data_IF_529844123450
#
_entry.id   IF_529844123450
#
_cell.length_a   1.000
_cell.length_b   1.000
_cell.length_c   1.000
_cell.angle_alpha   90.00
_cell.angle_beta   90.00
_cell.angle_gamma   90.00
#
_symmetry.space_group_name_H-M   'P 1'
#
loop_
_entity.id
_entity.type
_entity.pdbx_description
1 polymer ?
#
# COMPACT_ATOMS: atom_id res chain seq x y z
N UNK A 1 -26.14 -57.88 34.52
CA UNK A 1 -25.79 -56.90 33.83
C UNK A 1 -24.87 -55.89 34.95
N UNK A 2 -23.57 -55.57 34.80
CA UNK A 2 -22.49 -55.18 35.36
C UNK A 2 -22.91 -53.66 34.87
N UNK A 3 -23.15 -52.58 35.69
CA UNK A 3 -22.61 -51.18 35.67
C UNK A 3 -21.36 -50.84 35.55
N UNK A 4 -21.17 -50.38 34.77
CA UNK A 4 -19.42 -49.60 34.65
C UNK A 4 -19.77 -48.49 35.48
N UNK A 5 -18.27 -48.51 36.24
CA UNK A 5 -18.16 -47.64 37.48
C UNK A 5 -18.47 -45.86 36.81
N UNK A 6 -18.82 -44.88 37.20
CA UNK A 6 -19.09 -43.84 37.17
C UNK A 6 -17.88 -42.84 37.23
N UNK A 7 -16.81 -43.13 37.58
CA UNK A 7 -15.37 -42.81 36.94
C UNK A 7 -14.87 -43.10 35.36
N UNK A 8 -15.03 -44.32 34.73
CA UNK A 8 -14.63 -44.42 33.45
C UNK A 8 -15.71 -43.84 32.81
N UNK A 9 -16.92 -43.55 32.62
CA UNK A 9 -17.62 -42.31 32.12
C UNK A 9 -16.93 -40.91 32.17
N UNK A 10 -16.83 -40.44 33.22
CA UNK A 10 -16.21 -38.97 33.62
C UNK A 10 -14.89 -38.86 33.06
N UNK A 11 -13.90 -40.10 32.92
CA UNK A 11 -12.19 -39.96 32.01
C UNK A 11 -12.53 -40.03 30.68
N UNK A 12 -14.00 -41.15 29.99
CA UNK A 12 -14.31 -40.72 28.78
C UNK A 12 -15.00 -39.42 28.01
N UNK A 13 -15.89 -38.76 28.65
CA UNK A 13 -16.40 -37.50 28.26
C UNK A 13 -14.74 -36.66 28.98
N UNK A 14 -14.38 -36.48 29.36
CA UNK A 14 -13.22 -35.17 29.56
C UNK A 14 -12.28 -35.59 28.11
N UNK A 15 -11.63 -37.34 28.03
CA UNK A 15 -10.72 -37.41 26.73
C UNK A 15 -11.80 -37.13 25.75
N UNK A 16 -13.08 -37.11 25.27
CA UNK A 16 -14.23 -36.33 24.39
C UNK A 16 -14.27 -35.16 24.64
N UNK A 17 -13.97 -34.38 24.93
CA UNK A 17 -14.14 -32.84 25.74
C UNK A 17 -12.41 -32.67 25.08
N UNK A 18 -11.29 -32.79 25.16
CA UNK A 18 -10.09 -32.69 24.55
C UNK A 18 -9.74 -32.89 23.55
N UNK A 19 -10.38 -33.52 22.63
CA UNK A 19 -10.31 -33.70 21.21
C UNK A 19 -11.10 -32.71 20.44
N UNK A 20 -12.15 -31.69 21.17
CA UNK A 20 -12.48 -31.01 20.17
C UNK A 20 -11.30 -29.50 19.85
N UNK A 21 -11.14 -29.11 20.84
CA UNK A 21 -10.06 -27.97 21.23
C UNK A 21 -8.73 -28.32 20.20
N UNK A 22 -9.09 -28.63 19.36
CA UNK A 22 -7.63 -28.87 18.31
C UNK A 22 -7.99 -27.31 17.70
N UNK A 23 -7.16 -26.00 17.76
CA UNK A 23 -7.14 -24.58 16.89
C UNK A 23 -7.01 -25.63 15.67
N UNK A 24 -8.51 -24.67 15.11
CA UNK A 24 -8.96 -24.95 13.38
C UNK A 24 -7.34 -23.70 12.75
N UNK A 25 -6.62 -23.73 12.02
CA UNK A 25 -6.20 -22.77 11.09
C UNK A 25 -7.46 -21.82 10.72
N UNK A 26 -6.61 -20.95 10.84
CA UNK A 26 -8.04 -19.35 10.27
C UNK A 26 -7.11 -19.34 9.29
N UNK A 27 -7.79 -19.89 7.74
CA UNK A 27 -6.96 -19.71 6.73
C UNK A 27 -8.21 -17.66 6.73
N UNK A 28 -6.32 -16.60 6.65
CA UNK A 28 -6.74 -15.66 6.35
C UNK A 28 -7.49 -14.93 4.47
N UNK A 29 -8.78 -15.20 4.16
CA UNK A 29 -9.03 -15.10 3.14
C UNK A 29 -8.97 -13.19 3.08
N UNK A 30 -8.44 -12.84 2.13
CA UNK A 30 -9.37 -11.65 2.05
C UNK A 30 -9.75 -11.29 0.70
N UNK A 31 -10.84 -10.32 0.45
CA UNK A 31 -11.86 -10.30 -0.58
C UNK A 31 -11.15 -9.56 -2.18
N UNK A 32 -11.64 -10.16 -3.40
CA UNK A 32 -11.84 -9.51 -4.56
C UNK A 32 -11.08 -8.11 -4.47
N UNK A 33 -12.11 -7.07 -3.64
CA UNK A 33 -12.18 -5.68 -3.52
C UNK A 33 -10.97 -5.12 -2.61
N UNK A 34 -10.32 -6.21 -1.94
CA UNK A 34 -8.93 -5.51 -1.03
C UNK A 34 -7.59 -6.03 -1.82
N UNK A 35 -7.86 -7.19 -3.12
CA UNK A 35 -6.90 -7.14 -3.75
C UNK A 35 -6.52 -6.62 -4.91
N UNK A 36 -7.82 -5.84 -6.05
CA UNK A 36 -7.54 -5.88 -7.21
C UNK A 36 -8.04 -4.19 -7.15
N UNK A 37 -7.60 -3.55 -8.41
CA UNK A 37 -8.16 -2.21 -8.66
C UNK A 37 -9.21 -2.59 -10.16
N UNK A 38 -10.27 -1.75 -10.27
CA UNK A 38 -11.11 -1.71 -11.38
C UNK A 38 -10.35 -0.87 -12.81
N UNK A 39 -9.97 -1.18 -13.76
CA UNK A 39 -9.39 -0.14 -14.59
C UNK A 39 -10.18 0.56 -15.06
N UNK A 40 -9.97 1.90 -15.03
CA UNK A 40 -10.85 3.31 -15.17
C UNK A 40 -11.30 3.61 -14.13
N UNK A 41 -11.06 2.91 -12.87
CA UNK A 41 -11.85 3.89 -11.79
C UNK A 41 -10.44 4.36 -10.72
N UNK A 42 -10.55 5.59 -11.25
CA UNK A 42 -9.31 5.98 -11.33
C UNK A 42 -9.30 7.52 -10.67
N UNK A 43 -8.64 8.30 -9.55
CA UNK A 43 -8.42 9.82 -9.73
C UNK A 43 -7.87 10.06 -10.67
N UNK A 44 -7.75 10.89 -11.65
CA UNK A 44 -7.59 12.21 -12.27
C UNK A 44 -6.40 13.47 -11.73
N UNK A 45 -5.34 13.54 -11.94
CA UNK A 45 -4.78 14.69 -11.29
C UNK A 45 -4.92 15.84 -12.63
N UNK A 46 -5.45 16.91 -11.66
CA UNK A 46 -5.63 18.45 -12.05
C UNK A 46 -4.50 19.67 -11.83
N UNK A 47 -4.34 20.09 -12.64
CA UNK A 47 -3.15 21.14 -12.61
C UNK A 47 -3.82 22.59 -13.51
N UNK A 48 -3.58 24.16 -12.72
CA UNK A 48 -3.76 24.81 -12.76
C UNK A 48 -2.91 25.82 -12.46
N UNK A 49 -2.98 27.15 -13.27
CA UNK A 49 -2.48 28.45 -13.06
C UNK A 49 -2.94 29.12 -12.20
N UNK A 50 -2.84 29.87 -11.25
CA UNK A 50 -3.72 30.97 -10.82
C UNK A 50 -3.24 32.06 -10.39
N UNK A 51 -3.70 33.41 -9.77
CA UNK A 51 -3.33 34.14 -8.71
C UNK A 51 -4.43 34.01 -7.42
N UNK A 52 -3.22 33.74 -6.15
CA UNK A 52 -4.05 34.48 -5.30
C UNK A 52 -3.88 35.90 -4.85
N UNK A 53 -4.75 36.73 -4.09
CA UNK A 53 -4.62 38.05 -4.14
C UNK A 53 -5.55 38.54 -2.93
N UNK A 54 -5.05 39.49 -2.55
CA UNK A 54 -5.49 40.15 -0.57
C UNK A 54 -4.26 39.84 -0.04
N UNK A 55 -3.32 39.23 -0.55
CA UNK A 55 -1.67 39.05 0.53
C UNK A 55 -1.66 40.23 1.51
N UNK A 56 -1.01 40.21 2.74
CA UNK A 56 -0.46 41.22 3.36
C UNK A 56 0.97 41.68 3.35
N UNK A 57 1.12 42.06 2.44
CA UNK A 57 2.65 42.30 1.87
C UNK A 57 3.12 40.99 1.62
N UNK A 58 2.81 39.66 1.73
CA UNK A 58 3.45 38.93 1.81
C UNK A 58 3.76 37.72 0.30
N UNK A 59 2.91 38.36 -0.78
CA UNK A 59 2.96 38.25 -2.50
C UNK A 59 4.60 38.21 -3.01
N UNK A 60 4.11 37.67 -4.09
CA UNK A 60 5.53 38.02 -5.10
C UNK A 60 5.79 39.45 -4.83
N UNK A 61 7.27 39.47 -4.99
CA UNK A 61 7.95 40.88 -5.72
C UNK A 61 7.68 40.82 -7.12
N UNK A 62 6.69 41.61 -7.77
CA UNK A 62 6.78 41.72 -9.63
C UNK A 62 8.16 42.56 -10.35
N UNK A 63 9.03 42.82 -8.94
CA UNK A 63 10.25 42.68 -9.89
C UNK A 63 11.22 41.13 -10.20
N UNK A 64 10.98 40.28 -8.88
CA UNK A 64 11.57 39.09 -9.31
C UNK A 64 10.65 38.11 -10.33
N UNK A 65 9.24 38.51 -10.28
CA UNK A 65 8.40 37.21 -10.82
C UNK A 65 7.29 38.07 -11.71
N UNK A 66 8.61 38.25 -12.66
CA UNK A 66 7.73 38.41 -14.41
C UNK A 66 6.56 37.69 -14.58
N UNK A 67 6.51 36.68 -14.72
CA UNK A 67 5.27 36.24 -14.81
C UNK A 67 3.93 36.63 -13.76
N UNK A 68 4.76 36.88 -12.65
CA UNK A 68 3.38 37.28 -12.14
C UNK A 68 2.44 38.48 -12.25
N UNK A 69 3.66 39.59 -12.43
CA UNK A 69 3.59 40.93 -13.43
C UNK A 69 2.61 40.72 -14.76
N UNK A 70 3.07 39.95 -15.47
CA UNK A 70 1.80 39.81 -16.84
C UNK A 70 1.31 39.49 -16.36
N UNK A 71 0.65 38.04 -15.86
CA UNK A 71 -0.33 37.19 -15.26
C UNK A 71 -1.65 38.61 -14.57
N UNK A 72 -0.98 38.89 -13.92
CA UNK A 72 -2.31 40.31 -13.47
C UNK A 72 -2.54 41.48 -14.46
N UNK A 73 -1.45 41.85 -15.29
CA UNK A 73 -1.51 42.95 -16.53
C UNK A 73 -2.93 42.23 -17.29
N UNK A 74 -2.48 40.65 -17.53
CA UNK A 74 -3.55 40.11 -18.79
C UNK A 74 -5.44 40.28 -17.67
N UNK A 75 -4.73 39.96 -16.80
CA UNK A 75 -6.19 39.99 -15.90
C UNK A 75 -6.90 40.99 -16.25
N UNK A 76 -5.87 42.16 -15.88
CA UNK A 76 -7.22 43.32 -15.53
C UNK A 76 -7.23 44.04 -17.08
N UNK A 77 -6.65 43.29 -17.93
CA UNK A 77 -6.83 44.13 -19.57
C UNK A 77 -8.41 43.19 -19.69
N UNK A 78 -8.38 41.89 -19.64
CA UNK A 78 -9.71 41.17 -19.51
C UNK A 78 -10.58 41.87 -18.63
N UNK A 79 -10.65 42.45 -18.00
CA UNK A 79 -11.81 42.98 -17.06
C UNK A 79 -11.83 44.19 -17.70
N UNK A 80 -11.07 44.70 -18.79
CA UNK A 80 -11.26 46.34 -19.32
C UNK A 80 -10.75 47.17 -18.65
N UNK A 81 -9.75 46.92 -17.59
CA UNK A 81 -8.80 47.92 -17.08
C UNK A 81 -7.58 48.07 -18.01
N UNK A 82 -7.36 49.07 -18.84
CA UNK A 82 -6.24 49.16 -19.23
C UNK A 82 -5.35 49.44 -18.51
N UNK A 83 -3.93 48.60 -18.13
CA UNK A 83 -3.27 49.26 -17.46
C UNK A 83 -1.55 49.82 -17.94
N UNK A 84 -1.95 49.96 -19.60
CA UNK A 84 -0.70 50.53 -20.31
C UNK A 84 0.64 49.66 -19.76
N UNK A 85 1.81 50.95 -20.05
CA UNK A 85 3.10 50.80 -19.54
C UNK A 85 3.44 50.89 -17.87
N UNK A 86 2.58 50.93 -17.00
CA UNK A 86 2.17 51.09 -15.65
C UNK A 86 3.01 50.07 -14.95
N UNK A 87 4.04 50.33 -13.96
CA UNK A 87 4.88 50.16 -13.22
C UNK A 87 4.42 49.34 -12.15
N UNK A 88 3.84 48.45 -12.30
CA UNK A 88 2.92 48.27 -11.03
C UNK A 88 4.03 47.33 -10.04
N UNK A 89 3.02 48.54 -8.19
CA UNK A 89 4.21 47.70 -7.74
C UNK A 89 3.47 47.69 -6.31
N UNK A 90 2.65 46.06 -6.58
CA UNK A 90 2.40 45.31 -5.20
C UNK A 90 3.21 44.03 -4.74
N UNK A 91 3.03 44.00 -3.02
CA UNK A 91 3.15 42.28 -2.81
C UNK A 91 2.35 41.64 -2.46
N UNK A 92 0.60 42.24 -2.83
CA UNK A 92 -0.65 41.41 -2.25
C UNK A 92 -0.95 40.46 -3.18
N UNK A 93 -0.32 40.02 -4.08
CA UNK A 93 -0.96 39.02 -5.26
C UNK A 93 0.40 37.94 -5.48
N UNK A 94 0.51 36.70 -5.78
CA UNK A 94 1.28 35.47 -5.76
C UNK A 94 0.75 34.72 -6.67
N UNK A 95 1.63 34.02 -7.90
CA UNK A 95 1.45 33.36 -8.62
C UNK A 95 1.32 32.05 -7.85
N UNK A 96 0.20 31.36 -8.32
CA UNK A 96 0.22 29.48 -7.38
C UNK A 96 -0.10 28.53 -8.80
N UNK A 97 0.59 27.69 -8.38
CA UNK A 97 0.41 26.41 -8.94
C UNK A 97 -0.90 25.78 -8.29
N UNK A 98 -1.83 25.29 -8.59
CA UNK A 98 -3.37 24.73 -8.33
C UNK A 98 -3.21 23.54 -8.37
N UNK A 99 -3.28 22.30 -7.60
CA UNK A 99 -3.82 21.30 -8.01
C UNK A 99 -4.64 20.56 -7.32
N UNK A 100 -5.65 19.60 -8.42
CA UNK A 100 -6.88 18.91 -7.35
C UNK A 100 -7.04 17.38 -7.76
N UNK A 101 -7.74 16.87 -7.13
CA UNK A 101 -7.62 15.46 -7.80
C UNK A 101 -9.36 15.60 -8.48
N UNK A 102 -9.15 14.60 -9.52
CA UNK A 102 -10.67 14.42 -10.04
C UNK A 102 -11.21 13.27 -9.80
N UNK A 103 -12.09 12.76 -8.46
CA UNK A 103 -12.46 11.45 -8.98
C UNK A 103 -13.21 10.50 -9.78
N UNK A 104 -13.04 9.36 -10.30
CA UNK A 104 -13.53 9.12 -11.38
C UNK A 104 -14.85 9.20 -12.13
N UNK A 105 -15.79 9.52 -10.53
CA UNK A 105 -17.19 9.30 -11.08
C UNK A 105 -17.58 10.80 -10.24
N UNK A 106 -17.03 11.86 -10.71
CA UNK A 106 -17.30 12.83 -10.74
C UNK A 106 -18.97 13.64 -11.29
N UNK A 107 -19.77 14.02 -11.53
CA UNK A 107 -20.40 14.59 -12.18
C UNK A 107 -20.29 16.11 -12.43
N UNK A 108 -20.82 16.72 -13.28
CA UNK A 108 -20.52 18.45 -13.22
C UNK A 108 -21.34 18.90 -12.14
N UNK A 109 -20.74 19.92 -11.83
CA UNK A 109 -21.13 20.88 -10.53
C UNK A 109 -20.66 19.96 -9.00
N UNK A 110 -20.08 18.99 -8.98
CA UNK A 110 -19.53 18.49 -8.01
C UNK A 110 -18.60 19.10 -7.33
N UNK A 111 -18.28 19.19 -6.24
CA UNK A 111 -17.27 20.21 -5.77
C UNK A 111 -16.07 19.21 -5.34
N UNK A 112 -14.58 20.06 -5.45
CA UNK A 112 -13.26 19.14 -5.08
C UNK A 112 -12.98 20.06 -4.39
N UNK A 113 -11.57 19.12 -3.94
CA UNK A 113 -10.60 20.25 -2.88
C UNK A 113 -9.40 20.48 -3.77
N UNK A 114 -8.75 21.44 -3.28
CA UNK A 114 -8.11 21.95 -4.11
C UNK A 114 -6.14 22.46 -3.36
N UNK A 115 -5.05 22.23 -3.66
CA UNK A 115 -4.11 22.55 -3.59
C UNK A 115 -3.52 23.68 -3.79
N UNK A 116 -2.73 24.87 -3.20
CA UNK A 116 -2.41 25.60 -3.92
C UNK A 116 -0.92 25.85 -3.66
N UNK A 117 0.35 26.33 -4.32
CA UNK A 117 1.23 26.37 -3.38
C UNK A 117 2.26 27.46 -4.60
N UNK A 118 2.71 28.61 -4.05
CA UNK A 118 3.24 29.67 -4.42
C UNK A 118 4.56 29.19 -5.58
N UNK A 119 4.19 29.59 -6.32
CA UNK A 119 5.48 29.47 -7.46
C UNK A 119 6.58 30.97 -7.79
N UNK A 120 6.25 31.66 -6.90
CA UNK A 120 7.03 32.91 -6.99
C UNK A 120 8.18 32.79 -5.88
N UNK A 121 8.39 34.35 -5.07
CA UNK A 121 9.27 34.60 -4.05
C UNK A 121 7.74 34.86 -3.13
N UNK A 122 6.68 34.51 -3.12
CA UNK A 122 5.97 34.75 -1.96
C UNK A 122 5.96 33.87 -0.58
N UNK A 123 6.23 34.93 0.47
CA UNK A 123 6.42 34.41 1.91
C UNK A 123 5.42 33.70 2.11
N UNK A 124 3.90 34.22 2.32
CA UNK A 124 2.80 33.39 2.74
C UNK A 124 1.41 33.54 1.98
N UNK A 125 0.58 32.78 2.01
CA UNK A 125 -0.53 33.05 1.33
C UNK A 125 -1.60 32.98 2.22
N UNK A 126 -1.51 33.36 3.55
CA UNK A 126 -2.00 33.38 4.90
C UNK A 126 -3.29 34.65 4.28
N UNK A 127 -4.92 34.04 4.25
CA UNK A 127 -5.99 35.10 4.27
C UNK A 127 -5.96 35.43 3.18
N UNK A 128 -5.33 35.22 1.78
CA UNK A 128 -4.92 35.17 0.34
C UNK A 128 -6.44 34.61 -0.52
N UNK A 129 -7.23 34.68 -1.08
CA UNK A 129 -8.09 34.60 -2.21
C UNK A 129 -7.47 34.21 -3.25
N UNK A 130 -8.19 32.82 -4.03
CA UNK A 130 -7.39 32.33 -5.11
C UNK A 130 -8.67 32.52 -6.48
N UNK A 131 -7.99 33.17 -7.44
CA UNK A 131 -9.09 33.93 -8.23
C UNK A 131 -9.30 32.94 -9.40
N UNK A 132 -10.79 33.09 -10.18
CA UNK A 132 -10.58 32.00 -10.87
C UNK A 132 -10.02 31.59 -11.84
N UNK A 133 -9.40 30.32 -11.56
CA UNK A 133 -8.67 29.27 -11.96
C UNK A 133 -8.86 28.27 -12.95
N UNK A 134 -8.77 27.80 -13.83
CA UNK A 134 -9.30 27.11 -14.96
C UNK A 134 -8.11 25.89 -14.16
N UNK A 135 -8.81 24.15 -14.31
CA UNK A 135 -7.54 23.18 -14.05
C UNK A 135 -7.93 22.16 -15.27
N UNK A 136 -6.63 22.23 -15.47
CA UNK A 136 -6.64 21.36 -16.87
C UNK A 136 -5.77 19.53 -16.49
N UNK A 137 -6.36 18.53 -17.29
CA UNK A 137 -6.32 17.51 -17.22
C UNK A 137 -5.16 17.39 -18.36
N UNK A 138 -4.50 15.96 -18.12
CA UNK A 138 -3.54 15.44 -18.90
C UNK A 138 -3.40 15.90 -20.48
N UNK A 139 -4.66 15.90 -21.31
CA UNK A 139 -5.19 16.04 -22.14
C UNK A 139 -4.94 17.42 -22.29
N UNK A 140 -5.13 18.53 -21.90
CA UNK A 140 -5.10 19.89 -22.11
C UNK A 140 -6.70 20.44 -21.89
N UNK A 141 -7.51 19.73 -21.49
CA UNK A 141 -8.76 20.35 -21.51
C UNK A 141 -8.70 20.40 -20.03
N UNK A 142 -10.07 21.42 -20.05
CA UNK A 142 -10.76 21.63 -18.64
C UNK A 142 -11.56 21.16 -18.22
N UNK A 143 -11.07 20.42 -17.00
CA UNK A 143 -12.14 19.54 -16.11
C UNK A 143 -12.97 19.86 -14.84
N UNK A 144 -12.39 21.45 -14.21
CA UNK A 144 -12.68 21.82 -13.03
C UNK A 144 -12.45 23.20 -12.85
N UNK A 145 -12.99 24.25 -12.36
CA UNK A 145 -12.96 25.60 -12.30
C UNK A 145 -12.44 25.74 -10.16
N UNK A 146 -11.30 26.46 -9.87
CA UNK A 146 -10.84 26.35 -8.96
C UNK A 146 -10.81 27.65 -8.66
N UNK A 147 -11.79 28.21 -6.81
CA UNK A 147 -11.43 29.51 -6.68
C UNK A 147 -12.04 29.43 -5.35
N UNK A 148 -11.38 30.28 -4.61
CA UNK A 148 -12.05 30.32 -3.11
C UNK A 148 -10.73 30.88 -1.92
N UNK A 149 -10.78 31.31 -0.94
CA UNK A 149 -9.95 31.48 0.06
C UNK A 149 -9.20 30.58 0.64
N UNK A 150 -7.54 30.56 0.76
CA UNK A 150 -6.73 30.08 1.03
C UNK A 150 -6.17 29.52 2.48
N UNK A 151 -6.90 28.62 2.95
CA UNK A 151 -6.71 28.13 4.23
C UNK A 151 -4.84 27.69 4.36
N UNK A 152 -3.95 27.99 5.18
CA UNK A 152 -2.66 27.89 5.10
C UNK A 152 -2.40 27.21 6.53
N UNK A 153 -1.94 25.70 6.55
CA UNK A 153 -1.77 25.37 8.13
C UNK A 153 -0.38 25.95 9.11
N UNK A 154 -0.05 26.56 8.62
CA UNK A 154 1.01 27.42 8.57
C UNK A 154 1.05 28.82 9.72
N UNK A 155 1.62 29.06 10.87
CA UNK A 155 1.70 30.28 11.46
C UNK A 155 2.95 31.02 11.41
N UNK A 156 2.82 32.30 10.42
CA UNK A 156 4.29 33.18 10.52
C UNK A 156 4.55 33.88 11.41
N UNK A 157 4.76 34.31 12.43
CA UNK A 157 5.19 35.80 13.09
C UNK A 157 6.38 36.63 12.99
N UNK A 158 6.45 37.76 12.45
CA UNK A 158 7.77 38.19 11.77
C UNK A 158 8.19 39.34 13.04
N UNK A 159 8.97 39.68 13.78
CA UNK A 159 8.99 40.95 14.99
C UNK A 159 10.17 41.52 14.32
N UNK A 160 11.13 42.77 14.93
CA UNK A 160 11.69 43.36 14.23
C UNK A 160 13.39 42.38 14.54
N UNK A 161 13.46 41.92 15.26
CA UNK A 161 14.83 40.93 15.78
C UNK A 161 14.48 39.44 15.70
N UNK A 162 13.49 38.86 15.36
CA UNK A 162 13.45 37.23 15.28
C UNK A 162 11.92 37.33 14.27
N UNK A 163 12.02 35.95 13.64
CA UNK A 163 10.72 35.35 12.83
C UNK A 163 10.84 33.87 13.28
N UNK A 164 9.57 33.27 13.42
CA UNK A 164 8.97 32.07 13.87
C UNK A 164 8.40 31.97 12.40
N UNK A 165 8.85 30.87 11.91
CA UNK A 165 7.58 29.89 11.39
C UNK A 165 7.39 28.76 11.65
N UNK A 166 6.24 28.14 11.75
CA UNK A 166 5.77 26.69 11.99
C UNK A 166 5.38 26.41 10.75
N UNK A 167 4.92 25.11 9.93
CA UNK A 167 4.74 24.80 9.10
C UNK A 167 5.20 25.16 7.53
N UNK A 168 4.47 25.04 6.18
CA UNK A 168 5.13 25.75 5.10
C UNK A 168 3.57 26.72 4.50
N UNK A 169 4.09 28.10 4.87
CA UNK A 169 3.03 29.38 4.35
C UNK A 169 2.71 29.63 3.45
N UNK A 170 3.53 28.88 2.12
CA UNK A 170 3.86 29.28 0.84
C UNK A 170 2.86 28.06 -0.04
N UNK A 171 2.04 27.14 0.96
CA UNK A 171 1.59 26.10 0.41
C UNK A 171 -0.09 26.21 1.21
N UNK A 172 -1.51 26.03 0.79
CA UNK A 172 -2.47 26.31 1.56
C UNK A 172 -3.38 24.80 0.68
N UNK A 173 -4.86 25.19 1.47
CA UNK A 173 -5.74 24.22 0.80
C UNK A 173 -7.16 24.90 0.84
N UNK A 174 -7.98 24.66 -0.36
CA UNK A 174 -9.16 25.18 -0.39
C UNK A 174 -10.15 23.99 -0.35
N UNK A 175 -10.92 23.84 0.93
CA UNK A 175 -12.05 23.27 1.01
C UNK A 175 -12.88 23.06 0.18
N UNK A 176 -13.64 22.20 -0.89
CA UNK A 176 -14.24 22.42 -2.10
C UNK A 176 -14.31 23.98 -2.64
N UNK A 177 -12.92 23.96 -3.26
CA UNK A 177 -12.63 25.15 -3.91
C UNK A 177 -12.56 24.87 -5.26
N UNK A 178 -12.46 24.08 -5.78
CA UNK A 178 -12.99 23.40 -7.23
C UNK A 178 -14.46 23.27 -7.60
N UNK A 179 -15.12 23.22 -8.72
CA UNK A 179 -16.33 22.69 -9.47
C UNK A 179 -16.20 22.32 -10.37
N UNK A 180 -16.52 21.08 -10.55
CA UNK A 180 -16.50 20.14 -11.70
C UNK A 180 -17.74 20.49 -13.04
N UNK A 181 -16.53 20.85 -13.94
CA UNK A 181 -17.49 21.48 -15.52
C UNK A 181 -17.34 20.53 -16.34
N UNK A 182 -17.00 19.51 -16.28
CA UNK A 182 -17.08 17.97 -17.28
C UNK A 182 -16.38 17.18 -16.41
N UNK A 183 -17.03 16.01 -17.07
CA UNK A 183 -17.23 14.05 -16.28
C UNK A 183 -15.94 13.47 -16.87
N UNK A 184 -14.91 12.94 -16.58
CA UNK A 184 -14.12 11.76 -17.46
C UNK A 184 -14.67 11.11 -18.40
N UNK A 185 -15.89 11.31 -18.39
CA UNK A 185 -16.22 10.69 -19.95
C UNK A 185 -16.13 8.62 -19.19
N UNK A 186 -16.07 8.36 -18.41
CA UNK A 186 -15.86 7.10 -18.26
C UNK A 186 -17.34 6.09 -17.78
N UNK A 187 -17.97 5.08 -18.58
CA UNK A 187 -19.24 4.67 -18.69
C UNK A 187 -19.16 3.64 -17.97
N UNK A 188 -18.87 3.20 -16.66
CA UNK A 188 -19.12 1.69 -16.44
C UNK A 188 -20.04 0.81 -16.37
N UNK A 189 -21.41 1.42 -16.84
CA UNK A 189 -22.40 0.83 -17.41
C UNK A 189 -22.85 0.19 -18.00
N UNK A 190 -21.96 0.69 -19.85
CA UNK A 190 -21.65 0.31 -20.72
C UNK A 190 -21.49 -0.30 -21.23
N UNK A 191 -20.18 -1.23 -20.19
CA UNK A 191 -19.06 -2.30 -20.51
C UNK A 191 -19.26 -3.06 -20.60
N UNK A 192 -18.62 -4.15 -21.60
CA UNK A 192 -19.41 -5.47 -21.68
C UNK A 192 -18.15 -6.17 -21.38
N UNK A 193 -17.19 -5.58 -20.62
CA UNK A 193 -15.64 -6.38 -20.27
C UNK A 193 -15.23 -5.09 -19.62
N UNK A 194 -14.47 -5.71 -17.96
CA UNK A 194 -14.45 -4.99 -17.21
C UNK A 194 -12.67 -5.83 -16.83
N UNK A 195 -11.85 -5.03 -16.46
CA UNK A 195 -10.50 -5.51 -16.40
C UNK A 195 -10.25 -5.05 -14.90
N UNK A 196 -9.62 -5.91 -14.11
CA UNK A 196 -9.50 -6.01 -12.67
C UNK A 196 -8.04 -6.28 -12.75
N UNK A 197 -7.42 -5.36 -12.00
CA UNK A 197 -5.90 -4.96 -12.19
C UNK A 197 -5.09 -5.40 -10.53
N UNK A 198 -4.16 -6.31 -10.11
CA UNK A 198 -3.93 -7.00 -8.86
C UNK A 198 -2.92 -5.49 -8.53
N UNK A 199 -3.23 -5.27 -7.45
CA UNK A 199 -1.94 -4.48 -6.81
C UNK A 199 -0.92 -4.65 -6.11
N UNK A 200 -0.99 -6.37 -6.14
CA UNK A 200 0.24 -7.55 -5.88
C UNK A 200 0.69 -7.93 -7.04
N UNK A 201 1.02 -8.28 -8.48
CA UNK A 201 0.86 -8.59 -9.29
C UNK A 201 1.56 -10.67 -9.09
N UNK A 202 0.50 -11.44 -9.21
CA UNK A 202 1.11 -13.10 -9.06
C UNK A 202 0.08 -13.43 -9.99
N UNK A 203 1.11 -14.45 -10.79
CA UNK A 203 -0.06 -15.38 -11.88
C UNK A 203 -1.21 -16.02 -10.59
N UNK A 204 -0.73 -16.51 -9.93
CA UNK A 204 -1.12 -17.41 -9.09
C UNK A 204 -2.49 -17.26 -8.00
N UNK A 205 -1.97 -16.13 -7.78
CA UNK A 205 -3.51 -15.15 -7.13
C UNK A 205 -4.34 -14.55 -8.46
N UNK A 206 -3.94 -14.02 -9.37
CA UNK A 206 -4.69 -14.04 -10.78
C UNK A 206 -5.63 -15.07 -10.88
N UNK A 207 -4.35 -16.46 -11.03
CA UNK A 207 -5.12 -17.35 -11.21
C UNK A 207 -6.75 -17.83 -10.32
N UNK A 208 -6.28 -17.98 -9.17
CA UNK A 208 -7.04 -18.01 -8.13
C UNK A 208 -8.57 -17.31 -8.24
N UNK A 209 -7.89 -15.81 -8.08
CA UNK A 209 -8.85 -14.81 -8.18
C UNK A 209 -10.15 -15.03 -9.19
N UNK A 210 -9.52 -15.20 -10.41
CA UNK A 210 -10.56 -16.22 -11.96
C UNK A 210 -11.03 -17.07 -11.98
N UNK A 211 -10.71 -18.22 -11.03
CA UNK A 211 -11.20 -19.89 -10.97
C UNK A 211 -12.43 -19.24 -9.55
N UNK A 212 -12.16 -18.16 -8.72
CA UNK A 212 -13.03 -18.06 -7.73
C UNK A 212 -14.09 -17.67 -7.96
N UNK A 213 -14.05 -16.58 -9.14
CA UNK A 213 -15.32 -15.51 -9.73
C UNK A 213 -16.16 -16.25 -10.30
N UNK A 214 -15.10 -17.18 -11.36
CA UNK A 214 -15.96 -18.78 -12.18
C UNK A 214 -16.85 -19.18 -11.31
N UNK A 215 -16.39 -19.55 -10.50
CA UNK A 215 -16.99 -20.66 -9.43
C UNK A 215 -18.29 -19.86 -8.90
N UNK A 216 -18.18 -18.78 -8.38
CA UNK A 216 -19.34 -17.83 -7.77
C UNK A 216 -20.34 -17.15 -8.75
N UNK A 217 -19.86 -17.07 -10.30
CA UNK A 217 -20.89 -16.77 -11.47
C UNK A 217 -21.20 -18.02 -11.96
N UNK A 218 -20.97 -19.49 -11.76
CA UNK A 218 -21.36 -20.74 -12.36
C UNK A 218 -20.91 -20.64 -14.14
N UNK A 219 -19.70 -20.01 -14.50
CA UNK A 219 -19.69 -19.97 -16.17
C UNK A 219 -18.41 -19.27 -15.88
N UNK A 220 -17.35 -19.52 -17.55
CA UNK A 220 -16.19 -18.74 -17.50
C UNK A 220 -15.91 -17.43 -17.90
N UNK A 221 -16.36 -16.63 -16.95
CA UNK A 221 -16.82 -14.94 -17.36
C UNK A 221 -15.18 -14.53 -16.95
N UNK A 222 -14.61 -15.14 -15.95
CA UNK A 222 -13.44 -13.90 -15.77
C UNK A 222 -12.01 -15.17 -16.13
N UNK A 223 -11.08 -14.24 -16.79
CA UNK A 223 -9.63 -15.02 -16.97
C UNK A 223 -8.46 -14.02 -16.86
N UNK A 224 -7.60 -14.86 -16.21
CA UNK A 224 -6.27 -14.35 -16.41
C UNK A 224 -5.83 -13.78 -17.38
N UNK A 225 -5.12 -12.95 -17.50
CA UNK A 225 -4.60 -12.46 -19.05
C UNK A 225 -2.96 -12.58 -18.79
N UNK A 226 -2.42 -12.23 -18.03
CA UNK A 226 -0.87 -11.58 -16.86
C UNK A 226 -1.33 -11.60 -15.45
N UNK A 227 0.42 -11.82 -14.93
CA UNK A 227 0.28 -11.90 -13.24
C UNK A 227 -0.52 -10.51 -13.00
N UNK A 228 -0.94 -9.38 -13.41
CA UNK A 228 -1.82 -8.41 -12.64
C UNK A 228 -3.21 -8.18 -13.48
N UNK A 229 -3.50 -8.52 -14.24
CA UNK A 229 -4.52 -8.19 -15.30
C UNK A 229 -5.54 -9.72 -14.93
N UNK A 230 -6.52 -9.38 -15.10
CA UNK A 230 -8.24 -10.18 -15.36
C UNK A 230 -9.40 -9.65 -15.80
N UNK A 231 -9.40 -10.40 -16.95
CA UNK A 231 -10.21 -9.85 -18.12
C UNK A 231 -11.58 -10.16 -17.64
N UNK A 232 -12.65 -9.71 -17.17
CA UNK A 232 -14.34 -9.59 -16.58
C UNK A 232 -14.85 -9.72 -17.28
N UNK A 233 -15.34 -10.65 -18.33
CA UNK A 233 -16.71 -10.88 -19.40
C UNK A 233 -18.34 -10.30 -18.46
N UNK A 234 -18.70 -9.10 -19.12
CA UNK A 234 -20.43 -9.27 -18.41
C UNK A 234 -21.22 -9.80 -18.99
N UNK A 235 -22.11 -10.43 -17.96
CA UNK A 235 -23.02 -11.52 -18.73
C UNK A 235 -23.81 -10.67 -19.50
N UNK A 236 -24.55 -10.66 -20.39
CA UNK A 236 -25.38 -10.09 -21.09
C UNK A 236 -26.54 -10.27 -20.27
N UNK A 237 -27.23 -10.96 -19.59
CA UNK A 237 -28.55 -11.59 -18.80
C UNK A 237 -27.96 -11.49 -16.91
N UNK A 238 -27.12 -11.06 -16.70
CA UNK A 238 -26.78 -10.79 -14.97
C UNK A 238 -27.81 -9.50 -14.70
N UNK A 239 -28.41 -9.75 -13.01
CA UNK A 239 -29.33 -8.83 -12.73
C UNK A 239 -28.57 -7.70 -12.06
N UNK A 240 -28.66 -6.77 -12.32
CA UNK A 240 -28.06 -5.60 -11.70
C UNK A 240 -27.01 -4.72 -12.66
N UNK A 241 -26.85 -5.35 -13.77
CA UNK A 241 -25.83 -5.19 -14.80
C UNK A 241 -24.38 -5.33 -14.66
N UNK A 242 -23.31 -4.38 -14.80
CA UNK A 242 -21.75 -4.98 -14.28
C UNK A 242 -21.73 -4.05 -13.20
N UNK A 243 -23.00 -2.78 -12.19
CA UNK A 243 -22.61 -2.82 -11.33
C UNK A 243 -23.23 -3.51 -10.21
N UNK A 244 -23.80 -3.95 -10.67
CA UNK A 244 -24.27 -5.55 -9.36
C UNK A 244 -23.61 -6.60 -9.82
N UNK A 245 -22.95 -7.06 -10.77
CA UNK A 245 -21.65 -8.17 -11.07
C UNK A 245 -20.43 -7.97 -10.32
N UNK A 246 -19.97 -6.24 -10.19
CA UNK A 246 -18.84 -5.80 -9.55
C UNK A 246 -19.34 -5.92 -8.05
N UNK A 247 -20.35 -5.22 -7.72
CA UNK A 247 -20.89 -5.78 -6.01
C UNK A 247 -20.85 -7.00 -5.18
N UNK A 248 -21.04 -7.92 -6.24
CA UNK A 248 -20.88 -9.18 -6.28
C UNK A 248 -19.81 -9.94 -5.89
N UNK A 249 -19.03 -9.35 -6.95
CA UNK A 249 -17.55 -10.53 -7.06
C UNK A 249 -16.48 -9.48 -5.85
N UNK A 250 -16.90 -8.06 -5.68
CA UNK A 250 -16.38 -7.47 -4.65
C UNK A 250 -16.08 -8.15 -3.45
N UNK A 251 -17.08 -8.86 -3.50
CA UNK A 251 -16.86 -10.02 -1.69
C UNK A 251 -16.59 -11.42 -2.17
N UNK A 252 -15.78 -11.59 -3.03
CA UNK A 252 -15.92 -12.88 -2.96
C UNK A 252 -14.28 -13.25 -2.34
N UNK A 253 -14.07 -14.04 -1.36
CA UNK A 253 -13.32 -14.60 -0.93
C UNK A 253 -11.75 -15.50 -1.74
N UNK A 254 -10.78 -15.11 -1.89
CA UNK A 254 -9.74 -15.57 -2.04
C UNK A 254 -8.08 -15.44 -0.92
N UNK A 255 -7.75 -16.74 -1.59
CA UNK A 255 -6.75 -16.67 -1.25
C UNK A 255 -5.13 -16.28 -1.40
N UNK A 256 -4.84 -14.95 -1.29
CA UNK A 256 -3.82 -14.57 -1.97
C UNK A 256 -2.37 -15.28 -2.00
N UNK A 257 -1.93 -16.01 -3.14
CA UNK A 257 -0.17 -15.89 -2.81
C UNK A 257 0.76 -14.86 -2.27
N UNK A 258 1.58 -15.04 -1.20
CA UNK A 258 2.48 -14.74 -0.89
C UNK A 258 3.75 -14.77 -1.51
N UNK A 259 4.67 -13.83 -2.10
CA UNK A 259 6.42 -13.99 -2.60
C UNK A 259 6.95 -14.14 -1.09
N UNK A 260 7.55 -15.19 -0.82
CA UNK A 260 8.69 -15.34 0.06
C UNK A 260 9.26 -13.61 0.39
N UNK A 261 9.59 -12.73 1.03
CA UNK A 261 10.09 -11.66 1.09
C UNK A 261 10.52 -11.40 2.64
N UNK A 262 11.66 -10.64 2.51
CA UNK A 262 12.02 -10.07 3.96
C UNK A 262 12.65 -8.84 3.77
N UNK A 263 11.80 -7.71 4.53
CA UNK A 263 12.04 -6.34 4.83
C UNK A 263 13.01 -5.95 5.90
N UNK A 264 14.20 -5.47 5.51
CA UNK A 264 14.64 -4.50 6.71
C UNK A 264 15.31 -3.55 7.09
N UNK A 265 14.71 -3.09 7.85
CA UNK A 265 14.95 -1.58 8.44
C UNK A 265 16.26 -1.21 9.10
N UNK A 266 17.42 -0.58 8.42
CA UNK A 266 18.37 -0.61 9.44
C UNK A 266 18.90 0.12 9.91
N UNK A 267 17.90 1.38 9.90
CA UNK A 267 18.00 2.24 10.77
C UNK A 267 17.65 1.91 12.38
N UNK A 268 15.98 1.21 11.89
CA UNK A 268 15.15 1.12 13.02
C UNK A 268 15.57 -0.37 13.63
N UNK A 269 16.31 -1.68 12.89
CA UNK A 269 16.75 -2.59 13.11
C UNK A 269 15.61 -3.70 12.82
N UNK A 270 14.44 -3.26 12.15
CA UNK A 270 13.04 -4.13 12.02
C UNK A 270 13.22 -5.31 11.28
N UNK A 271 13.45 -6.57 11.20
CA UNK A 271 12.66 -7.17 10.40
C UNK A 271 11.63 -7.89 10.22
N UNK A 272 11.01 -7.69 9.18
CA UNK A 272 9.25 -8.36 8.91
C UNK A 272 9.34 -9.11 8.10
N UNK A 273 9.01 -10.36 7.87
CA UNK A 273 9.46 -11.53 6.67
C UNK A 273 7.97 -11.93 7.03
N UNK A 274 7.27 -12.66 5.75
CA UNK A 274 6.46 -13.65 5.59
C UNK A 274 6.70 -14.74 5.85
N UNK A 275 5.46 -15.62 6.21
CA UNK A 275 4.85 -16.57 6.67
C UNK A 275 6.35 -17.99 6.13
N UNK A 276 6.19 -17.89 5.00
CA UNK A 276 6.31 -18.54 3.76
C UNK A 276 8.01 -18.83 3.60
N UNK A 277 8.74 -17.69 4.27
CA UNK A 277 10.23 -17.32 4.29
C UNK A 277 10.81 -18.83 4.74
N UNK A 278 11.87 -19.78 3.98
CA UNK A 278 12.46 -20.93 4.33
C UNK A 278 14.00 -20.67 4.24
N UNK A 279 14.83 -21.13 4.80
CA UNK A 279 16.20 -21.13 4.78
C UNK A 279 16.61 -22.76 4.51
N UNK A 280 17.01 -22.89 3.53
CA UNK A 280 18.01 -24.60 3.24
C UNK A 280 19.08 -24.83 4.17
N UNK A 281 19.67 -26.25 4.37
CA UNK A 281 20.82 -26.09 4.97
C UNK A 281 21.75 -25.78 4.49
N UNK A 282 22.67 -25.10 5.31
CA UNK A 282 23.06 -23.59 5.24
C UNK A 282 24.51 -23.89 6.66
N UNK A 283 25.82 -23.58 6.38
CA UNK A 283 26.82 -23.30 7.34
C UNK A 283 26.98 -21.83 7.57
N UNK A 284 27.05 -20.91 8.87
CA UNK A 284 27.25 -20.03 8.71
C UNK A 284 28.85 -19.62 10.38
N UNK A 285 29.71 -18.81 9.44
CA UNK A 285 30.68 -18.32 10.41
C UNK A 285 30.56 -17.21 10.94
N UNK A 286 30.98 -16.49 11.89
CA UNK A 286 31.00 -15.01 11.96
C UNK A 286 31.68 -14.84 12.91
N UNK A 287 32.71 -14.48 13.02
CA UNK A 287 33.96 -14.36 14.09
C UNK A 287 34.14 -15.27 15.21
N UNK A 288 33.55 -15.49 15.90
CA UNK A 288 33.69 -16.74 17.03
C UNK A 288 32.12 -17.21 16.67
N UNK A 289 31.44 -17.07 15.87
CA UNK A 289 29.82 -17.72 16.25
C UNK A 289 29.82 -18.61 14.63
N UNK A 290 29.50 -19.92 15.02
CA UNK A 290 29.46 -20.88 13.75
C UNK A 290 28.26 -21.22 14.42
N UNK A 291 26.97 -21.21 12.74
CA UNK A 291 26.09 -21.71 12.88
C UNK A 291 25.97 -22.72 11.70
N UNK A 292 25.33 -24.15 11.52
CA UNK A 292 24.83 -24.99 10.78
C UNK A 292 23.34 -25.17 10.86
N UNK A 293 22.78 -25.14 9.90
CA UNK A 293 21.79 -25.64 9.58
C UNK A 293 21.44 -27.35 8.69
N UNK A 294 20.88 -27.93 9.36
CA UNK A 294 21.08 -29.55 8.61
C UNK A 294 19.44 -29.89 8.52
N UNK A 295 19.59 -29.97 7.30
CA UNK A 295 18.24 -31.15 7.07
C UNK A 295 18.68 -32.54 7.59
N UNK A 296 17.86 -33.42 7.73
CA UNK A 296 17.61 -34.87 7.78
C UNK A 296 16.55 -35.51 7.66
N UNK A 297 16.25 -36.30 6.30
CA UNK A 297 14.76 -36.84 6.82
C UNK A 297 14.78 -37.86 7.49
N UNK A 298 13.91 -37.37 8.22
CA UNK A 298 12.82 -39.24 9.09
C UNK A 298 12.20 -39.61 8.47
N UNK A 299 12.53 -40.56 8.54
CA UNK A 299 11.13 -41.34 8.29
C UNK A 299 9.82 -42.60 9.34
N UNK A 300 9.08 -41.81 9.27
CA UNK A 300 7.90 -41.89 10.20
C UNK A 300 7.30 -43.32 10.18
N UNK A 301 7.40 -44.37 10.50
CA UNK A 301 7.20 -45.49 10.21
C UNK A 301 6.21 -46.21 11.17
N UNK A 302 4.73 -46.99 10.96
CA UNK A 302 3.80 -47.45 11.78
C UNK A 302 4.16 -48.44 12.42
N UNK A 303 3.66 -48.41 13.80
CA UNK A 303 4.13 -49.32 15.01
C UNK A 303 4.12 -50.75 14.13
N UNK A 304 4.99 -51.49 14.65
CA UNK A 304 4.83 -53.16 14.13
C UNK A 304 3.71 -53.86 14.43
N UNK A 305 2.81 -54.41 13.82
CA UNK A 305 1.50 -54.95 13.53
C UNK A 305 0.32 -53.96 13.36
N UNK A 306 0.36 -52.35 13.21
CA UNK A 306 -0.35 -52.01 12.79
C UNK A 306 -0.94 -52.26 11.23
N UNK A 307 -1.74 -52.63 11.73
CA UNK A 307 -2.85 -52.68 10.13
C UNK A 307 -3.62 -51.37 9.06
N UNK A 308 -3.37 -50.10 9.11
CA UNK A 308 -3.76 -49.02 9.21
C UNK A 308 -2.76 -47.83 9.06
N UNK A 309 -1.45 -47.42 8.36
CA UNK A 309 -0.79 -46.69 8.11
C UNK A 309 0.53 -46.64 6.96
N UNK A 310 0.21 -45.33 6.74
CA UNK A 310 1.61 -45.18 5.60
C UNK A 310 2.64 -44.51 6.23
N UNK A 311 3.90 -45.28 5.47
CA UNK A 311 5.28 -44.48 5.57
C UNK A 311 5.61 -43.06 4.84
N UNK A 312 5.61 -42.36 5.54
CA UNK A 312 5.67 -40.90 5.09
C UNK A 312 6.82 -40.31 5.45
N UNK A 313 7.66 -39.73 5.05
CA UNK A 313 8.99 -38.98 5.12
C UNK A 313 8.95 -37.81 5.11
N UNK A 314 8.91 -37.32 6.47
CA UNK A 314 8.72 -36.43 7.41
C UNK A 314 10.19 -35.49 7.32
N UNK A 315 10.74 -34.44 6.43
CA UNK A 315 11.99 -33.78 7.03
C UNK A 315 12.56 -33.19 8.43
N UNK A 316 12.80 -33.10 9.01
CA UNK A 316 13.46 -32.15 9.95
C UNK A 316 14.64 -32.20 10.39
N UNK A 317 14.97 -30.22 9.86
CA UNK A 317 15.80 -29.76 10.03
C UNK A 317 16.88 -29.45 11.74
N UNK A 318 17.64 -29.67 12.29
CA UNK A 318 18.68 -29.42 13.25
C UNK A 318 19.25 -28.41 13.30
N UNK A 319 19.28 -27.04 13.66
CA UNK A 319 20.42 -25.94 13.84
C UNK A 319 21.29 -26.17 15.38
N UNK A 320 22.57 -26.55 14.72
CA UNK A 320 23.83 -26.00 15.89
C UNK A 320 23.92 -25.02 15.84
N UNK A 321 24.39 -24.23 16.57
CA UNK A 321 25.08 -23.04 17.07
C UNK A 321 26.23 -23.23 18.19
N UNK A 322 27.75 -23.02 17.73
CA UNK A 322 28.37 -22.43 18.79
C UNK A 322 29.70 -21.83 19.06
N UNK A 323 29.44 -21.62 20.55
CA UNK A 323 29.75 -19.79 20.11
C UNK A 323 31.33 -20.22 20.98
N UNK A 324 32.09 -20.80 21.17
CA UNK A 324 33.23 -21.13 21.28
C UNK A 324 33.48 -21.58 23.17
N UNK A 325 32.73 -21.17 23.76
CA UNK A 325 32.79 -21.10 24.70
C UNK A 325 31.59 -21.66 25.63
N UNK A 326 31.24 -23.23 26.30
CA UNK A 326 30.59 -24.21 26.54
C UNK A 326 29.09 -24.33 26.08
N UNK A 327 28.88 -25.13 24.97
CA UNK A 327 27.94 -26.40 24.87
C UNK A 327 26.41 -25.92 24.90
N UNK A 328 25.95 -25.16 24.61
CA UNK A 328 24.04 -25.60 24.16
C UNK A 328 23.79 -25.43 23.33
N UNK A 329 23.40 -27.20 22.91
CA UNK A 329 22.33 -27.22 21.89
C UNK A 329 21.27 -26.87 22.19
N UNK A 330 20.26 -25.87 21.73
CA UNK A 330 18.87 -25.67 21.06
C UNK A 330 18.65 -26.76 20.12
N UNK A 331 17.85 -27.64 19.84
CA UNK A 331 17.05 -28.67 18.94
C UNK A 331 15.46 -27.66 19.04
N UNK A 332 15.63 -27.11 17.38
CA UNK A 332 14.91 -26.63 16.79
C UNK A 332 13.77 -27.73 15.90
N UNK A 333 12.03 -27.82 15.49
CA UNK A 333 11.44 -28.43 14.90
C UNK A 333 11.89 -28.30 13.60
N UNK A 334 11.07 -29.29 12.63
CA UNK A 334 10.87 -29.54 11.19
C UNK A 334 10.50 -28.24 10.36
N UNK A 335 11.36 -27.41 9.50
CA UNK A 335 11.44 -26.87 8.52
C UNK A 335 11.56 -25.05 9.32
N UNK A 336 13.19 -25.39 8.93
CA UNK A 336 13.28 -23.99 10.16
C UNK A 336 12.79 -22.84 9.57
N UNK A 337 11.92 -21.88 9.52
CA UNK A 337 11.59 -20.91 9.54
C UNK A 337 12.91 -20.19 9.68
N UNK A 338 12.69 -18.39 8.98
CA UNK A 338 13.47 -17.62 9.03
C UNK A 338 13.59 -16.81 10.59
N UNK A 339 12.36 -17.01 10.90
CA UNK A 339 11.61 -16.25 12.40
C UNK A 339 12.40 -17.27 13.26
N UNK A 340 12.52 -18.96 13.26
CA UNK A 340 13.27 -19.50 14.10
C UNK A 340 14.36 -19.11 14.49
N UNK A 341 15.28 -18.65 12.95
CA UNK A 341 16.71 -18.37 13.24
C UNK A 341 16.93 -16.58 13.84
N UNK A 342 16.14 -15.84 13.18
CA UNK A 342 16.35 -14.80 14.05
C UNK A 342 16.06 -14.66 15.47
N UNK A 343 14.80 -15.27 16.02
CA UNK A 343 14.85 -15.03 17.20
C UNK A 343 16.11 -16.17 17.79
N UNK A 344 16.66 -17.27 17.42
CA UNK A 344 17.76 -17.83 17.86
C UNK A 344 18.99 -16.96 18.31
N UNK A 345 19.16 -15.92 16.89
CA UNK A 345 20.22 -14.99 16.89
C UNK A 345 19.79 -13.93 18.12
N UNK A 346 18.99 -13.28 17.86
CA UNK A 346 18.86 -12.40 18.99
C UNK A 346 18.22 -13.06 20.61
N UNK A 347 18.44 -14.22 20.70
CA UNK A 347 18.47 -14.79 21.89
C UNK A 347 20.00 -14.72 22.36
N UNK A 348 20.91 -14.95 21.30
CA UNK A 348 22.16 -15.12 21.66
C UNK A 348 22.68 -13.42 21.46
N UNK A 349 22.12 -12.54 21.48
CA UNK A 349 22.45 -10.88 21.36
C UNK A 349 23.24 -10.42 20.25
N UNK A 350 22.60 -11.37 19.33
CA UNK A 350 23.70 -10.66 18.04
C UNK A 350 22.90 -9.50 17.69
N UNK A 351 23.64 -8.55 17.41
CA UNK A 351 22.99 -7.03 16.96
C UNK A 351 22.19 -6.97 15.85
N UNK A 352 21.23 -6.13 15.70
CA UNK A 352 20.46 -6.16 14.16
C UNK A 352 21.31 -6.03 12.58
N UNK A 353 22.77 -5.14 13.00
CA UNK A 353 23.24 -4.91 11.67
C UNK A 353 24.28 -6.27 11.44
N UNK A 354 24.33 -7.26 12.36
CA UNK A 354 24.83 -8.67 12.13
C UNK A 354 23.98 -9.49 11.45
N UNK A 355 22.85 -9.22 12.11
CA UNK A 355 21.53 -10.35 11.26
C UNK A 355 21.48 -9.76 10.09
N UNK A 356 21.46 -8.66 9.77
CA UNK A 356 21.15 -8.30 8.37
C UNK A 356 22.50 -9.07 7.61
N UNK A 357 23.86 -9.06 7.60
CA UNK A 357 24.95 -9.11 7.28
C UNK A 357 24.78 -10.84 7.10
N UNK A 358 24.08 -11.20 7.92
CA UNK A 358 24.26 -12.95 8.03
C UNK A 358 22.95 -13.16 6.63
N UNK A 359 22.02 -12.46 7.07
CA UNK A 359 20.84 -13.04 5.90
C UNK A 359 21.00 -12.65 4.73
N UNK A 360 22.17 -11.64 4.28
CA UNK A 360 22.41 -11.29 3.13
C UNK A 360 23.75 -12.68 2.57
N UNK A 361 24.32 -12.80 3.46
CA UNK A 361 25.39 -14.02 3.49
C UNK A 361 24.44 -15.76 3.12
N UNK A 362 23.38 -15.39 3.15
CA UNK A 362 22.63 -16.57 3.54
C UNK A 362 21.82 -16.50 2.19
N UNK A 363 21.15 -15.55 1.38
CA UNK A 363 20.86 -15.29 0.40
C UNK A 363 21.89 -15.64 -0.61
N UNK A 364 23.16 -14.90 -0.44
CA UNK A 364 24.10 -14.95 -1.63
C UNK A 364 24.98 -16.02 -1.50
N UNK A 365 24.43 -17.21 -0.52
CA UNK A 365 24.68 -18.41 -1.01
C UNK A 365 24.02 -19.60 -1.47
N UNK A 366 22.21 -18.97 -1.59
CA UNK A 366 21.39 -19.51 -2.07
C UNK A 366 20.70 -20.02 -1.25
N UNK A 367 20.84 -20.33 -0.19
CA UNK A 367 20.14 -21.01 0.68
C UNK A 367 18.74 -20.28 1.71
N UNK A 368 18.58 -18.75 1.00
CA UNK A 368 17.38 -17.87 1.40
C UNK A 368 16.95 -17.82 0.41
N UNK A 369 15.40 -18.60 0.17
CA UNK A 369 14.60 -18.88 -0.93
C UNK A 369 13.53 -17.37 -0.63
N UNK A 370 13.81 -16.32 -0.85
CA UNK A 370 13.16 -15.26 -0.71
C UNK A 370 14.13 -13.89 -1.22
N UNK A 371 12.65 -12.76 -1.08
CA UNK A 371 13.22 -11.48 -1.68
C UNK A 371 13.75 -10.81 -0.96
N UNK A 372 14.94 -10.06 -0.50
CA UNK A 372 15.68 -9.18 0.61
C UNK A 372 15.48 -7.64 0.08
N UNK A 373 14.47 -7.18 0.62
CA UNK A 373 14.34 -5.63 0.52
C UNK A 373 14.61 -4.60 1.75
N UNK A 374 15.94 -4.08 1.61
CA UNK A 374 16.31 -3.16 2.25
C UNK A 374 16.08 -1.51 2.87
N UNK A 375 15.16 -1.36 3.66
CA UNK A 375 14.98 0.44 3.84
C UNK A 375 15.15 1.23 4.81
N UNK A 376 15.69 1.92 4.72
CA UNK A 376 16.28 3.11 5.96
C UNK A 376 17.19 3.81 5.35
#
# INVERSE_FOLDING_TARGET
MRRAPFIVRLIAFLFGAALVAAPIPVLAFSRVKDLVEIEGIRDNMLVGYGLVVGLNHSGDSLQNAPFTQESIQTLLERLGVNTGSANMQTKDVAAVMVTANLPAFSSSGTRIDVNVSAMGDAKDLLGGTLLVTPLFGADGQTYAVAQGPVATGSFSAQGEASSVTRGVPTAGRISNGAIVERETGFHLASMDQVKLSLHNPDLTTAARIASAVNSYLGSNAASATDPANIVLHVPANYTGGVMGLLTDIEQVKVDPDQPAKVIIDQTSGVIVMGADVRISAVAIAQGNLTIRVTETPQVSQPSPFSTTGTTQVVPRTQIQIDEGKGNKMTVLHPGVSLQSLVDGLNALGVGPRDIISILQAIKAAGALQADIQIIG
#
